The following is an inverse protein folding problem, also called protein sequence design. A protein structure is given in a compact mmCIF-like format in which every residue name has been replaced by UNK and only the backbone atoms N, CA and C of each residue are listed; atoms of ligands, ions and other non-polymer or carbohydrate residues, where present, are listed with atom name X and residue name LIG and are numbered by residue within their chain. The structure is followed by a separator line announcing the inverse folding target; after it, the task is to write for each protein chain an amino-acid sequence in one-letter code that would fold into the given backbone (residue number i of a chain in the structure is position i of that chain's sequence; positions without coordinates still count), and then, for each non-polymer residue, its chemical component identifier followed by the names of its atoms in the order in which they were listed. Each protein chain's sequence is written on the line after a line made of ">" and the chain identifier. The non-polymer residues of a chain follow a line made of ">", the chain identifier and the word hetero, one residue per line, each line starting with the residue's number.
data_IF_391694211824
#
_entry.id   IF_391694211824
#
_cell.length_a   1.000
_cell.length_b   1.000
_cell.length_c   1.000
_cell.angle_alpha   90.00
_cell.angle_beta   90.00
_cell.angle_gamma   90.00
#
_symmetry.space_group_name_H-M   'P 1'
#
loop_
_entity.id
_entity.type
_entity.pdbx_description
1 polymer ?
#
# COMPACT_ATOMS: atom_id res chain seq x y z
N UNK A 1 11.18 -54.59 50.87
CA UNK A 1 11.65 -54.31 51.92
C UNK A 1 12.37 -53.88 52.12
N UNK A 2 12.73 -53.01 52.89
CA UNK A 2 13.73 -52.26 53.57
C UNK A 2 14.69 -53.12 53.94
N UNK A 3 16.47 -52.43 53.02
CA UNK A 3 17.30 -53.27 52.93
C UNK A 3 18.32 -52.80 54.11
N UNK A 4 19.10 -53.81 54.70
CA UNK A 4 20.36 -53.60 56.11
C UNK A 4 20.98 -52.47 55.40
N UNK A 5 21.32 -52.59 54.06
CA UNK A 5 22.96 -52.38 53.72
C UNK A 5 22.43 -51.36 53.02
N UNK A 6 23.26 -50.04 52.62
CA UNK A 6 23.29 -49.23 51.15
C UNK A 6 22.98 -50.69 50.07
N UNK A 7 22.73 -50.07 49.04
CA UNK A 7 21.93 -50.27 47.87
C UNK A 7 22.26 -49.92 46.67
N UNK A 8 22.97 -49.96 45.48
CA UNK A 8 23.53 -49.78 44.71
C UNK A 8 22.18 -49.91 43.03
N UNK A 9 21.40 -49.36 42.42
CA UNK A 9 20.83 -49.69 41.33
C UNK A 9 21.31 -48.73 40.04
N UNK A 10 21.14 -48.90 38.34
CA UNK A 10 21.02 -48.22 37.60
C UNK A 10 20.16 -47.15 37.53
N UNK A 11 20.67 -46.03 36.79
CA UNK A 11 19.86 -45.00 37.04
C UNK A 11 20.01 -44.41 35.43
N UNK A 12 19.21 -44.18 34.80
CA UNK A 12 19.16 -43.36 33.69
C UNK A 12 18.10 -42.37 33.28
N UNK A 13 18.01 -41.12 33.03
CA UNK A 13 17.32 -40.63 32.23
C UNK A 13 17.39 -40.45 30.70
N UNK A 14 15.87 -40.80 29.98
CA UNK A 14 16.32 -40.81 28.86
C UNK A 14 15.35 -40.16 27.58
N UNK A 15 15.76 -39.16 27.07
CA UNK A 15 15.12 -38.52 26.06
C UNK A 15 13.92 -39.52 25.38
N UNK A 16 12.38 -38.55 25.34
CA UNK A 16 11.32 -39.38 24.65
C UNK A 16 11.38 -38.35 23.57
N UNK A 17 10.33 -37.85 23.29
CA UNK A 17 9.83 -36.41 22.86
C UNK A 17 10.55 -34.95 23.27
N UNK A 18 10.54 -35.12 24.61
CA UNK A 18 11.47 -34.34 25.49
C UNK A 18 12.94 -34.56 25.42
N UNK A 19 13.60 -33.79 25.35
CA UNK A 19 15.00 -33.53 25.27
C UNK A 19 15.81 -32.56 26.12
N UNK A 20 16.89 -33.59 26.70
CA UNK A 20 17.55 -32.90 27.52
C UNK A 20 18.08 -31.72 27.45
N UNK A 21 18.00 -30.60 28.27
CA UNK A 21 18.75 -29.45 28.21
C UNK A 21 17.73 -28.57 27.15
N UNK A 22 16.87 -28.57 26.61
CA UNK A 22 15.73 -27.77 25.97
C UNK A 22 14.94 -28.12 27.04
N UNK A 23 13.96 -29.17 27.26
CA UNK A 23 12.63 -29.31 27.74
C UNK A 23 13.08 -29.96 29.34
N UNK A 24 13.89 -30.56 29.64
CA UNK A 24 14.38 -31.06 30.84
C UNK A 24 15.77 -30.79 31.24
N UNK A 25 15.62 -30.40 32.75
CA UNK A 25 17.19 -30.51 33.47
C UNK A 25 17.65 -32.14 33.59
N UNK A 26 18.67 -32.59 32.62
CA UNK A 26 19.55 -33.84 32.65
C UNK A 26 20.06 -33.88 34.60
N UNK A 27 19.93 -33.24 35.61
CA UNK A 27 20.20 -32.88 36.65
C UNK A 27 18.86 -33.39 37.93
N UNK A 28 18.69 -34.87 37.90
CA UNK A 28 17.87 -35.25 38.88
C UNK A 28 18.20 -34.99 40.35
N UNK A 29 16.95 -34.48 40.85
CA UNK A 29 17.36 -34.47 42.60
C UNK A 29 16.64 -35.55 43.45
N UNK A 30 17.49 -36.11 44.34
CA UNK A 30 16.87 -37.28 44.91
C UNK A 30 16.20 -36.98 46.43
N UNK A 31 15.59 -38.12 47.05
CA UNK A 31 14.91 -37.37 47.97
C UNK A 31 14.90 -38.59 49.27
N UNK A 32 15.31 -38.44 50.62
CA UNK A 32 15.91 -39.43 51.42
C UNK A 32 17.07 -40.11 51.54
N UNK A 33 18.07 -38.99 51.04
CA UNK A 33 19.65 -39.11 51.12
C UNK A 33 20.04 -40.48 50.23
N UNK A 34 19.47 -40.37 48.80
CA UNK A 34 19.93 -41.22 47.54
C UNK A 34 20.54 -40.18 47.15
N UNK A 35 21.63 -40.76 46.85
CA UNK A 35 23.03 -39.75 45.91
C UNK A 35 22.83 -40.55 44.86
N UNK A 36 23.19 -40.13 43.08
CA UNK A 36 23.54 -39.92 42.33
C UNK A 36 24.49 -39.89 41.88
N UNK A 37 25.08 -40.89 40.96
CA UNK A 37 27.07 -40.84 40.68
C UNK A 37 26.39 -40.84 38.92
N UNK A 38 26.74 -39.37 38.48
CA UNK A 38 26.58 -39.34 37.19
C UNK A 38 27.49 -39.59 36.03
N UNK A 39 28.82 -40.58 36.65
CA UNK A 39 30.05 -41.07 35.73
C UNK A 39 29.27 -42.87 35.86
N UNK A 40 28.94 -42.96 36.99
CA UNK A 40 28.67 -44.64 36.99
C UNK A 40 27.49 -45.31 36.44
N UNK A 41 26.34 -43.66 36.40
CA UNK A 41 25.11 -43.96 36.30
C UNK A 41 24.30 -44.79 36.68
N UNK A 42 24.77 -44.63 38.71
CA UNK A 42 24.22 -45.56 39.47
C UNK A 42 23.56 -44.23 41.07
N UNK A 43 22.91 -44.96 41.73
CA UNK A 43 21.96 -44.53 42.73
C UNK A 43 22.54 -45.12 43.59
N UNK A 44 23.08 -44.70 45.00
CA UNK A 44 22.93 -45.68 46.10
C UNK A 44 22.28 -45.10 47.38
N UNK A 45 20.84 -46.03 47.36
CA UNK A 45 20.30 -45.90 48.55
C UNK A 45 19.89 -46.24 49.50
N UNK A 46 20.63 -45.34 50.55
CA UNK A 46 20.38 -45.68 52.21
C UNK A 46 19.85 -47.07 52.68
N UNK A 47 20.26 -47.37 53.89
CA UNK A 47 19.72 -48.69 54.36
C UNK A 47 18.66 -48.04 54.97
N UNK A 48 17.76 -48.74 54.97
CA UNK A 48 16.01 -48.65 56.10
C UNK A 48 14.79 -47.76 54.82
N UNK A 49 15.18 -47.48 53.67
CA UNK A 49 14.67 -46.37 52.59
C UNK A 49 13.72 -47.58 52.41
N UNK A 50 12.66 -47.34 51.81
CA UNK A 50 11.23 -48.24 51.28
C UNK A 50 11.29 -47.49 49.88
N UNK A 51 11.09 -46.32 49.70
CA UNK A 51 10.48 -45.08 48.77
C UNK A 51 11.44 -44.14 48.83
N UNK A 52 12.02 -43.56 47.49
CA UNK A 52 12.26 -42.31 47.49
C UNK A 52 11.60 -41.75 46.32
N UNK A 53 11.72 -40.10 46.31
CA UNK A 53 11.46 -39.55 44.91
C UNK A 53 12.06 -38.96 44.17
N UNK A 54 12.03 -39.10 42.64
CA UNK A 54 12.92 -38.57 41.66
C UNK A 54 12.16 -36.57 40.80
N UNK A 55 13.55 -36.27 40.98
CA UNK A 55 12.60 -34.65 40.60
C UNK A 55 13.36 -34.47 39.92
N UNK A 56 12.73 -34.01 38.42
CA UNK A 56 13.51 -33.64 37.00
C UNK A 56 12.92 -32.00 37.21
N UNK A 57 13.73 -30.93 36.90
CA UNK A 57 12.72 -29.80 36.16
C UNK A 57 12.79 -29.70 35.04
N UNK A 58 11.45 -29.11 34.64
CA UNK A 58 11.18 -28.90 33.07
C UNK A 58 11.44 -27.93 32.96
N UNK A 59 12.33 -27.51 32.03
CA UNK A 59 12.53 -26.18 31.27
C UNK A 59 11.56 -25.37 30.61
N UNK A 60 11.10 -24.18 31.33
CA UNK A 60 10.09 -22.87 30.43
C UNK A 60 10.75 -22.23 29.61
N UNK A 61 9.87 -21.86 28.39
CA UNK A 61 10.27 -21.63 27.03
C UNK A 61 9.20 -20.08 26.55
N UNK A 62 9.17 -20.20 25.26
CA UNK A 62 8.18 -19.79 24.93
C UNK A 62 7.48 -20.24 23.60
N UNK A 63 7.64 -21.26 23.18
CA UNK A 63 7.45 -21.99 21.85
C UNK A 63 6.40 -23.44 21.97
N UNK A 64 5.48 -22.90 21.28
CA UNK A 64 4.29 -23.58 21.19
C UNK A 64 4.71 -25.11 20.60
N UNK A 65 4.98 -25.87 21.72
CA UNK A 65 5.25 -27.28 21.05
C UNK A 65 3.97 -28.46 21.30
N UNK A 66 4.16 -29.66 21.68
CA UNK A 66 3.13 -30.35 22.05
C UNK A 66 3.37 -31.27 23.69
N UNK A 67 2.43 -32.05 23.78
CA UNK A 67 2.65 -32.14 25.47
C UNK A 67 4.18 -33.55 24.83
N UNK A 68 4.91 -33.56 25.74
CA UNK A 68 5.92 -34.24 25.83
C UNK A 68 6.86 -35.17 26.45
N UNK A 69 7.46 -36.40 26.06
CA UNK A 69 7.70 -37.22 27.20
C UNK A 69 9.17 -37.64 27.27
N UNK A 70 9.63 -37.58 28.87
CA UNK A 70 10.97 -38.52 28.81
C UNK A 70 10.93 -40.01 29.86
N UNK A 71 11.83 -40.60 29.71
CA UNK A 71 11.73 -42.24 30.55
C UNK A 71 13.00 -41.88 31.59
N UNK A 72 12.73 -42.09 32.85
CA UNK A 72 13.45 -42.69 34.10
C UNK A 72 13.52 -43.86 34.19
N UNK A 73 14.68 -44.31 34.34
CA UNK A 73 14.61 -46.07 34.63
C UNK A 73 15.47 -46.16 36.00
N UNK A 74 15.17 -46.39 36.54
CA UNK A 74 16.15 -47.27 37.91
C UNK A 74 15.72 -49.16 38.20
N UNK A 75 16.81 -49.23 38.32
CA UNK A 75 17.39 -50.93 38.97
C UNK A 75 16.81 -51.58 37.16
N UNK A 76 16.27 -51.07 36.04
CA UNK A 76 15.53 -51.84 35.31
C UNK A 76 14.79 -52.19 34.33
N UNK A 77 13.86 -50.97 35.87
CA UNK A 77 12.14 -51.03 35.88
C UNK A 77 12.44 -49.00 35.70
N UNK A 78 11.18 -49.02 34.39
CA UNK A 78 10.91 -47.79 33.67
C UNK A 78 10.03 -47.09 34.01
N UNK A 79 9.80 -45.59 34.21
CA UNK A 79 8.30 -44.91 33.90
C UNK A 79 8.69 -43.52 32.53
N UNK A 80 7.66 -42.87 32.51
CA UNK A 80 7.40 -41.99 31.66
C UNK A 80 7.05 -40.80 32.87
N UNK A 81 7.71 -39.38 32.33
CA UNK A 81 7.39 -38.40 32.33
C UNK A 81 6.87 -37.79 31.46
N UNK A 82 5.86 -36.67 31.40
CA UNK A 82 5.08 -35.94 30.80
C UNK A 82 5.01 -34.72 30.78
N UNK A 83 5.76 -33.92 30.10
CA UNK A 83 5.88 -32.16 30.33
C UNK A 83 4.70 -31.83 29.28
N UNK A 84 4.09 -30.54 29.89
CA UNK A 84 2.88 -30.39 29.12
C UNK A 84 3.56 -29.17 29.06
N UNK A 85 2.96 -28.39 27.45
CA UNK A 85 3.29 -27.02 27.38
C UNK A 85 2.11 -26.25 27.33
N UNK A 86 2.75 -25.25 27.98
CA UNK A 86 1.92 -24.34 28.86
C UNK A 86 1.57 -22.86 27.61
N UNK A 87 2.24 -22.58 26.61
CA UNK A 87 2.51 -21.24 25.84
C UNK A 87 1.45 -21.34 24.81
N UNK A 88 0.55 -22.08 24.48
CA UNK A 88 -0.89 -22.09 23.70
C UNK A 88 -0.31 -22.12 21.92
N UNK A 89 -1.42 -22.39 21.62
CA UNK A 89 -1.38 -22.07 19.70
C UNK A 89 -0.70 -20.49 19.56
N UNK A 90 0.00 -19.98 18.58
CA UNK A 90 0.71 -18.85 18.12
C UNK A 90 -0.86 -18.48 17.48
N UNK A 91 -0.32 -17.12 17.48
CA UNK A 91 -1.59 -16.34 16.55
C UNK A 91 -0.71 -15.62 15.51
N UNK A 92 -1.31 -15.31 14.38
CA UNK A 92 -0.43 -14.92 13.19
C UNK A 92 -1.58 -13.41 13.15
N UNK A 93 -1.15 -12.13 12.76
CA UNK A 93 -0.83 -10.79 12.22
C UNK A 93 -0.08 -10.64 10.94
N UNK A 94 -1.60 -9.97 10.27
CA UNK A 94 -0.79 -9.14 9.29
C UNK A 94 -0.62 -7.45 9.69
N UNK A 95 0.65 -6.85 9.12
CA UNK A 95 0.58 -5.23 9.21
C UNK A 95 0.91 -5.02 7.66
N UNK A 96 0.80 -3.53 7.28
CA UNK A 96 1.49 -2.87 6.00
C UNK A 96 1.10 -1.58 6.61
N UNK A 97 1.62 -0.85 5.06
CA UNK A 97 1.82 0.39 5.57
C UNK A 97 0.04 0.80 4.66
N UNK A 98 -0.52 2.32 5.90
CA UNK A 98 -1.96 2.33 5.56
C UNK A 98 -1.79 2.76 4.10
N UNK A 99 -0.90 3.78 3.92
CA UNK A 99 -0.84 4.81 2.36
C UNK A 99 0.29 4.68 1.63
N UNK A 100 0.25 4.18 0.29
CA UNK A 100 1.01 3.63 -0.77
C UNK A 100 1.14 4.60 -1.48
N UNK A 101 2.48 5.24 -2.22
CA UNK A 101 2.46 5.98 -3.42
C UNK A 101 2.10 5.35 -4.82
N UNK A 102 1.22 5.34 -5.37
CA UNK A 102 1.10 4.63 -6.76
C UNK A 102 2.44 4.38 -8.05
N UNK A 103 3.26 4.93 -7.59
CA UNK A 103 4.46 5.21 -7.98
C UNK A 103 5.54 4.33 -7.34
N UNK A 104 5.12 3.45 -6.00
CA UNK A 104 6.12 2.62 -5.56
C UNK A 104 6.76 1.55 -6.39
N UNK A 105 6.09 1.16 -6.68
CA UNK A 105 6.18 -0.02 -7.68
C UNK A 105 6.05 -1.55 -7.06
N UNK A 106 6.30 -1.74 -5.77
CA UNK A 106 5.84 -2.28 -4.85
C UNK A 106 5.99 -2.12 -3.45
N UNK A 107 4.96 -2.92 -2.62
CA UNK A 107 4.03 -2.68 -1.32
C UNK A 107 4.65 -4.01 -0.56
N UNK A 108 5.56 -3.83 0.46
CA UNK A 108 5.71 -5.12 1.65
C UNK A 108 4.96 -5.27 2.48
N UNK A 109 4.54 -6.24 3.13
CA UNK A 109 3.10 -6.15 3.71
C UNK A 109 4.54 -7.65 4.83
N UNK A 110 3.98 -7.70 6.29
CA UNK A 110 4.80 -8.46 7.21
C UNK A 110 4.10 -9.00 7.60
N UNK A 111 3.97 -10.59 7.89
CA UNK A 111 2.93 -11.52 8.53
C UNK A 111 3.53 -12.26 9.98
N UNK A 112 3.67 -11.88 10.52
CA UNK A 112 4.14 -12.66 12.12
C UNK A 112 3.20 -13.88 13.07
N UNK A 113 3.77 -14.54 13.72
CA UNK A 113 3.29 -15.44 14.64
C UNK A 113 3.53 -14.49 16.01
N UNK A 114 2.53 -14.55 17.13
CA UNK A 114 2.68 -14.29 18.29
C UNK A 114 3.95 -14.51 18.92
N UNK A 115 4.61 -15.93 18.58
CA UNK A 115 5.26 -16.66 19.62
C UNK A 115 5.94 -18.05 18.44
N UNK A 116 7.30 -18.27 18.54
CA UNK A 116 7.50 -19.23 17.39
C UNK A 116 6.54 -20.71 17.70
N UNK A 117 6.63 -21.62 16.97
CA UNK A 117 6.23 -22.65 17.22
C UNK A 117 7.27 -24.00 16.72
N UNK A 118 7.20 -25.22 17.33
CA UNK A 118 8.02 -26.54 17.14
C UNK A 118 8.29 -27.13 15.95
N UNK A 119 6.46 -26.64 15.02
CA UNK A 119 6.15 -27.59 13.93
C UNK A 119 5.63 -26.44 13.16
N UNK A 120 6.04 -26.82 11.87
CA UNK A 120 5.29 -25.98 10.80
C UNK A 120 4.08 -24.97 10.80
N UNK A 121 3.95 -23.60 10.44
CA UNK A 121 2.61 -23.23 10.75
C UNK A 121 2.24 -22.70 9.00
N UNK A 122 1.18 -23.07 8.39
CA UNK A 122 1.18 -22.34 6.88
C UNK A 122 -0.09 -21.30 7.52
N UNK A 123 -0.13 -20.49 6.48
CA UNK A 123 -1.48 -19.51 6.14
C UNK A 123 -1.55 -19.19 4.73
N UNK A 124 -2.83 -18.98 4.26
CA UNK A 124 -2.87 -18.49 2.45
C UNK A 124 -2.85 -17.06 3.06
N UNK A 125 -2.58 -16.62 1.53
CA UNK A 125 -2.96 -14.55 1.68
C UNK A 125 -3.48 -14.38 0.48
N UNK A 126 -4.47 -13.66 0.33
CA UNK A 126 -4.95 -13.04 -0.98
C UNK A 126 -5.19 -11.70 -0.88
N UNK A 127 -4.92 -10.27 -1.94
CA UNK A 127 -5.38 -8.99 -2.13
C UNK A 127 -6.65 -9.28 -2.81
N UNK A 128 -7.02 -8.19 -2.25
CA UNK A 128 -9.01 -8.06 -2.69
C UNK A 128 -8.36 -6.62 -3.14
N UNK A 129 -10.01 -6.62 -3.95
CA UNK A 129 -10.10 -5.13 -4.41
C UNK A 129 -11.14 -4.35 -3.42
N UNK A 130 -10.47 -3.24 -3.54
CA UNK A 130 -11.63 -1.75 -2.62
C UNK A 130 -11.99 -1.11 -3.59
N UNK A 131 -11.93 0.43 -4.09
CA UNK A 131 -12.06 1.03 -4.70
C UNK A 131 -11.11 0.68 -6.08
N UNK A 132 -9.77 0.42 -5.75
CA UNK A 132 -8.74 0.02 -6.35
C UNK A 132 -8.60 -1.50 -7.15
N UNK A 133 -8.39 -1.78 -8.16
CA UNK A 133 -9.17 -2.80 -8.81
C UNK A 133 -7.58 -3.71 -9.95
N UNK A 134 -7.29 -4.96 -9.30
CA UNK A 134 -6.24 -5.55 -9.81
C UNK A 134 -6.31 -5.40 -11.36
N UNK A 135 -5.26 -5.15 -11.45
CA UNK A 135 -5.00 -5.42 -12.96
C UNK A 135 -4.90 -3.68 -13.98
N UNK A 136 -5.70 -2.64 -12.97
CA UNK A 136 -5.01 -1.02 -13.00
C UNK A 136 -4.25 -0.95 -12.07
N UNK A 137 -4.83 -0.91 -11.04
CA UNK A 137 -4.17 -0.11 -10.11
C UNK A 137 -2.91 -1.10 -9.13
N UNK A 138 -3.29 -1.99 -9.25
CA UNK A 138 -2.05 -3.20 -8.15
C UNK A 138 -2.32 -4.63 -9.08
N UNK A 139 -1.21 -5.30 -8.96
CA UNK A 139 -1.13 -6.99 -9.61
C UNK A 139 -1.57 -7.77 -8.18
N UNK A 140 -2.92 -8.24 -8.63
CA UNK A 140 -3.63 -9.41 -8.09
C UNK A 140 -2.59 -10.81 -7.58
N UNK A 141 -2.38 -10.51 -5.94
CA UNK A 141 -1.31 -11.47 -5.63
C UNK A 141 -1.72 -12.56 -4.44
N UNK A 142 -1.67 -13.43 -4.83
CA UNK A 142 -2.50 -14.88 -3.69
C UNK A 142 -1.17 -15.94 -3.78
N UNK A 143 -1.24 -16.85 -2.31
CA UNK A 143 -0.27 -17.66 -1.91
C UNK A 143 -0.65 -18.64 -1.07
N UNK A 144 0.77 -19.31 -0.50
CA UNK A 144 0.78 -19.59 1.38
C UNK A 144 1.80 -19.43 1.77
N UNK A 145 1.73 -19.03 2.53
CA UNK A 145 3.41 -19.02 3.43
C UNK A 145 3.37 -19.84 4.22
N UNK A 146 4.75 -20.19 4.27
CA UNK A 146 5.00 -20.97 5.46
C UNK A 146 6.08 -21.05 6.19
N UNK A 147 6.17 -20.56 7.65
CA UNK A 147 6.79 -20.69 8.58
C UNK A 147 7.10 -22.13 9.41
N UNK A 148 8.78 -22.45 9.09
CA UNK A 148 9.53 -22.98 9.24
C UNK A 148 9.54 -23.21 11.22
N UNK A 149 9.78 -24.27 11.45
CA UNK A 149 9.93 -24.43 13.52
C UNK A 149 10.87 -23.48 13.32
N UNK A 150 10.98 -22.31 14.63
CA UNK A 150 10.59 -21.14 15.13
C UNK A 150 11.73 -20.11 14.41
N UNK A 151 10.36 -19.86 13.25
CA UNK A 151 10.45 -18.88 12.69
C UNK A 151 9.06 -18.11 12.66
N UNK A 152 9.25 -17.00 12.73
CA UNK A 152 8.09 -16.17 13.69
C UNK A 152 7.46 -14.46 12.50
N UNK A 153 8.60 -14.62 11.64
CA UNK A 153 8.07 -13.10 10.32
C UNK A 153 8.39 -13.88 8.73
N UNK A 154 7.40 -13.25 8.01
CA UNK A 154 7.33 -13.56 6.39
C UNK A 154 6.72 -12.75 6.35
N UNK A 155 7.12 -11.96 4.82
CA UNK A 155 6.53 -10.83 4.20
C UNK A 155 5.92 -11.37 2.64
N UNK A 156 5.03 -10.23 2.34
CA UNK A 156 3.97 -10.55 1.41
C UNK A 156 4.59 -9.01 0.51
N UNK A 157 4.65 -9.29 -0.97
CA UNK A 157 4.79 -8.52 -2.04
C UNK A 157 3.86 -8.47 -2.27
N UNK A 158 3.76 -6.75 -2.87
CA UNK A 158 2.34 -6.79 -3.67
C UNK A 158 2.61 -5.69 -5.12
N UNK A 159 2.82 -5.86 -6.20
CA UNK A 159 2.84 -5.03 -7.04
C UNK A 159 2.04 -3.77 -7.29
N UNK A 160 2.33 -2.28 -7.17
CA UNK A 160 1.47 -1.40 -7.62
C UNK A 160 1.84 -0.99 -9.34
N UNK A 161 0.48 -0.94 -9.69
CA UNK A 161 1.12 0.27 -11.07
C UNK A 161 1.04 1.67 -11.04
N UNK A 162 1.85 2.11 -11.97
CA UNK A 162 1.54 3.88 -12.00
C UNK A 162 0.96 3.69 -13.39
N UNK A 163 0.21 4.79 -13.54
CA UNK A 163 -0.02 5.00 -14.93
C UNK A 163 -0.53 6.10 -15.87
N UNK A 164 -0.31 7.06 -14.35
CA UNK A 164 -0.59 8.72 -14.98
C UNK A 164 -1.72 9.37 -15.18
N UNK A 165 -2.47 8.78 -14.95
CA UNK A 165 -4.01 8.58 -14.53
C UNK A 165 -4.20 9.64 -13.19
N UNK A 166 -4.90 10.58 -12.97
CA UNK A 166 -5.05 11.29 -11.78
C UNK A 166 -6.48 10.39 -11.34
N UNK A 167 -6.74 9.60 -10.18
CA UNK A 167 -7.59 8.41 -9.91
C UNK A 167 -7.84 9.13 -8.72
N UNK A 168 -7.19 9.81 -7.77
CA UNK A 168 -7.57 10.08 -6.31
C UNK A 168 -7.35 8.83 -5.53
N UNK A 169 -8.18 9.13 -4.46
CA UNK A 169 -7.41 7.90 -3.03
C UNK A 169 -7.97 6.11 -3.65
N UNK A 170 -7.80 5.47 -3.38
CA UNK A 170 -7.86 4.07 -3.85
C UNK A 170 -7.68 3.16 -2.94
N UNK A 171 -8.26 1.78 -2.61
CA UNK A 171 -8.52 1.40 -1.53
C UNK A 171 -8.36 -0.34 -2.11
N UNK A 172 -7.40 -1.18 -1.38
CA UNK A 172 -7.30 -2.48 -1.62
C UNK A 172 -6.97 -3.28 -0.26
N UNK A 173 -7.40 -4.17 -0.21
CA UNK A 173 -6.38 -5.18 1.20
C UNK A 173 -5.62 -6.22 0.59
N UNK A 174 -4.94 -6.67 1.82
CA UNK A 174 -4.54 -7.96 1.78
C UNK A 174 -4.84 -8.72 2.94
N UNK A 175 -5.44 -10.22 2.80
CA UNK A 175 -6.27 -10.94 3.85
C UNK A 175 -5.76 -12.01 3.94
N UNK A 176 -5.47 -12.63 5.32
CA UNK A 176 -4.55 -14.18 5.84
C UNK A 176 -6.19 -15.25 6.27
N UNK A 177 -6.13 -15.93 5.53
CA UNK A 177 -6.97 -17.21 5.82
C UNK A 177 -6.45 -18.41 6.19
N UNK A 178 -7.20 -19.82 6.08
CA UNK A 178 -6.85 -21.36 6.70
C UNK A 178 -5.46 -21.40 7.61
N UNK A 179 -5.32 -21.07 8.25
CA UNK A 179 -3.78 -21.32 9.32
C UNK A 179 -3.78 -22.90 9.45
N UNK A 180 -3.12 -23.48 9.50
CA UNK A 180 -2.84 -24.31 10.03
C UNK A 180 -1.63 -24.38 11.24
N UNK A 181 -1.39 -25.73 11.45
CA UNK A 181 -0.21 -25.96 13.10
C UNK A 181 -0.98 -25.27 13.86
N UNK A 182 -2.49 -25.33 14.37
CA UNK A 182 -2.59 -25.00 15.65
C UNK A 182 -3.10 -23.43 15.82
N UNK A 183 -2.55 -22.69 14.65
CA UNK A 183 -2.46 -21.37 14.94
C UNK A 183 -3.31 -20.54 14.95
N UNK A 184 -3.92 -19.64 15.18
CA UNK A 184 -5.28 -19.17 14.85
C UNK A 184 -4.83 -17.26 14.44
N UNK A 185 -5.67 -17.04 13.75
CA UNK A 185 -5.56 -15.46 12.69
C UNK A 185 -6.35 -14.52 14.12
N UNK A 186 -5.29 -13.61 14.35
CA UNK A 186 -5.43 -12.43 15.12
C UNK A 186 -5.86 -10.95 14.57
N UNK A 187 -4.73 -10.89 13.31
CA UNK A 187 -5.34 -9.60 12.49
C UNK A 187 -5.43 -10.41 11.24
N UNK A 188 -6.42 -10.29 10.74
CA UNK A 188 -7.22 -11.19 9.83
C UNK A 188 -6.65 -10.03 8.48
N UNK A 189 -6.51 -8.76 7.82
CA UNK A 189 -6.41 -8.62 7.24
C UNK A 189 -6.05 -7.15 7.26
N UNK A 190 -5.48 -5.98 6.21
CA UNK A 190 -4.72 -4.72 6.20
C UNK A 190 -5.30 -4.26 5.05
N UNK A 191 -5.87 -2.79 4.92
CA UNK A 191 -6.38 -2.41 3.90
C UNK A 191 -4.86 -1.21 4.04
N UNK A 192 -4.72 -0.66 2.44
CA UNK A 192 -4.02 0.20 1.58
C UNK A 192 -4.48 0.86 0.56
N UNK A 193 -4.67 2.40 1.27
CA UNK A 193 -4.78 3.29 0.18
C UNK A 193 -3.64 3.90 -0.62
N UNK A 194 -3.98 3.83 -2.04
CA UNK A 194 -3.10 3.82 -2.88
C UNK A 194 -3.33 5.37 -3.03
N UNK A 195 -2.25 6.08 -3.83
CA UNK A 195 -2.29 7.93 -3.77
C UNK A 195 -1.75 8.56 -4.73
N UNK A 196 -2.11 9.16 -5.23
CA UNK A 196 -1.69 9.69 -6.42
C UNK A 196 -1.43 11.40 -6.78
N UNK A 197 -1.53 11.91 -5.45
CA UNK A 197 -2.00 13.26 -5.68
C UNK A 197 -1.02 14.36 -4.90
N UNK A 198 0.71 13.83 -4.79
CA UNK A 198 1.81 14.80 -3.74
C UNK A 198 1.33 14.53 -2.80
N UNK A 199 0.91 14.35 -1.57
CA UNK A 199 0.59 14.27 -0.14
C UNK A 199 1.80 14.15 0.21
N UNK A 200 2.40 14.63 1.61
CA UNK A 200 3.03 13.49 2.19
C UNK A 200 3.00 12.34 2.61
N UNK A 201 4.14 11.35 2.51
CA UNK A 201 3.60 9.80 3.18
C UNK A 201 4.03 9.86 4.23
N UNK A 202 3.69 8.71 4.96
CA UNK A 202 3.95 8.46 6.42
C UNK A 202 5.32 8.23 6.76
N UNK A 203 6.08 7.65 5.80
CA UNK A 203 7.26 7.40 6.02
C UNK A 203 8.08 8.37 5.50
N UNK A 204 7.89 9.38 5.48
CA UNK A 204 8.74 10.57 4.58
C UNK A 204 8.97 10.87 2.91
N UNK A 205 8.91 11.76 2.35
CA UNK A 205 8.81 12.04 0.84
C UNK A 205 7.43 12.37 0.80
N UNK A 206 7.08 12.43 -0.90
CA UNK A 206 6.17 12.97 -1.47
C UNK A 206 5.19 11.60 -2.64
N UNK A 207 4.29 11.64 -2.44
CA UNK A 207 3.68 10.80 -3.10
C UNK A 207 4.03 11.22 -4.80
N UNK A 208 3.43 10.47 -6.21
CA UNK A 208 3.44 11.09 -7.43
C UNK A 208 2.51 12.34 -7.26
N UNK A 209 2.43 13.19 -8.34
CA UNK A 209 1.23 13.92 -8.18
C UNK A 209 1.10 14.11 -9.83
N UNK A 210 -0.20 13.60 -9.82
CA UNK A 210 -0.63 13.03 -11.03
C UNK A 210 -2.13 13.99 -11.77
N UNK A 211 -2.48 14.69 -10.42
CA UNK A 211 -3.68 16.12 -10.61
C UNK A 211 -3.33 16.68 -11.89
N UNK A 212 -3.84 16.65 -12.54
CA UNK A 212 -3.76 17.57 -13.84
C UNK A 212 -4.03 19.40 -13.79
N UNK A 213 -2.91 19.95 -14.31
CA UNK A 213 -2.36 20.71 -14.15
C UNK A 213 -2.43 21.53 -16.34
N UNK A 214 -2.47 22.84 -16.37
CA UNK A 214 -2.74 23.31 -17.74
C UNK A 214 -1.27 23.81 -17.79
N UNK A 215 -0.75 22.93 -18.64
CA UNK A 215 0.41 22.89 -19.19
C UNK A 215 0.60 23.66 -20.90
N UNK A 216 -0.10 24.26 -21.14
CA UNK A 216 -0.25 24.93 -22.51
C UNK A 216 -1.76 25.49 -22.85
N UNK A 217 -1.41 26.87 -23.46
CA UNK A 217 -2.85 27.56 -24.22
C UNK A 217 -1.89 27.61 -25.23
N UNK A 218 -2.44 27.50 -26.69
CA UNK A 218 -2.06 28.00 -27.77
C UNK A 218 -2.51 29.42 -27.98
N UNK A 219 -1.58 30.15 -29.08
CA UNK A 219 -1.84 31.05 -29.61
C UNK A 219 -2.27 30.99 -31.10
N UNK A 220 -3.40 31.17 -31.19
CA UNK A 220 -4.05 31.31 -32.69
C UNK A 220 -4.28 32.72 -33.23
N UNK A 221 -4.14 32.86 -34.92
CA UNK A 221 -4.61 34.01 -35.42
C UNK A 221 -6.03 33.61 -36.51
N UNK A 222 -6.44 34.64 -36.28
CA UNK A 222 -7.72 34.69 -37.59
C UNK A 222 -8.27 35.78 -37.79
N UNK A 223 -8.62 36.37 -39.19
CA UNK A 223 -9.31 37.58 -39.85
C UNK A 223 -10.25 37.87 -39.23
N UNK A 224 -10.37 39.53 -38.88
CA UNK A 224 -11.70 39.79 -38.20
C UNK A 224 -12.93 38.84 -38.53
N UNK A 225 -14.17 39.11 -37.73
CA UNK A 225 -15.23 37.98 -38.17
C UNK A 225 -15.13 36.92 -38.06
N UNK A 226 -13.78 35.91 -38.05
CA UNK A 226 -13.98 34.94 -37.32
C UNK A 226 -14.02 34.33 -36.30
N UNK A 227 -13.73 33.37 -35.88
CA UNK A 227 -13.32 32.34 -34.04
C UNK A 227 -11.34 32.01 -33.94
N UNK A 228 -11.84 32.60 -32.72
CA UNK A 228 -10.03 32.58 -32.34
C UNK A 228 -9.87 31.23 -31.01
N UNK A 229 -9.38 29.94 -32.17
CA UNK A 229 -9.75 28.93 -31.31
C UNK A 229 -8.44 28.49 -30.10
N UNK A 230 -8.65 28.63 -29.27
CA UNK A 230 -7.33 28.67 -27.97
C UNK A 230 -7.39 26.56 -27.98
N UNK A 231 -6.64 26.05 -27.98
CA UNK A 231 -6.23 25.13 -27.52
C UNK A 231 -5.48 24.65 -25.86
N UNK A 232 -6.04 24.26 -25.33
CA UNK A 232 -6.10 24.28 -23.87
C UNK A 232 -5.35 22.70 -23.61
N UNK A 233 -4.34 22.64 -23.25
CA UNK A 233 -3.69 21.11 -22.75
C UNK A 233 -3.41 20.82 -21.42
N UNK A 234 -3.42 20.01 -20.95
CA UNK A 234 -3.53 19.18 -19.41
C UNK A 234 -2.42 18.20 -19.43
N UNK A 235 -1.63 18.39 -18.31
CA UNK A 235 -0.75 17.36 -17.64
C UNK A 235 -0.61 15.98 -17.44
N UNK A 236 -1.94 15.47 -17.58
CA UNK A 236 -2.62 14.48 -17.35
C UNK A 236 -3.73 13.85 -17.61
N UNK A 237 -4.42 12.98 -17.51
CA UNK A 237 -6.01 12.72 -17.75
C UNK A 237 -6.25 12.86 -16.29
N UNK A 238 -7.53 12.61 -16.25
CA UNK A 238 -8.31 12.25 -14.79
C UNK A 238 -9.58 11.67 -14.85
N UNK A 239 -9.34 10.47 -14.14
CA UNK A 239 -10.47 9.55 -14.20
C UNK A 239 -11.98 10.55 -13.61
N UNK A 240 -11.69 11.51 -12.70
CA UNK A 240 -13.29 12.69 -12.70
C UNK A 240 -13.06 13.76 -13.68
N UNK A 241 -13.97 14.50 -13.69
CA UNK A 241 -14.11 16.03 -14.38
C UNK A 241 -13.21 16.73 -13.81
N UNK A 242 -12.44 17.52 -14.79
CA UNK A 242 -11.35 18.39 -14.00
C UNK A 242 -12.13 19.67 -13.94
N UNK A 243 -12.00 20.37 -13.25
CA UNK A 243 -12.29 21.86 -13.36
C UNK A 243 -11.34 23.00 -13.66
N UNK A 244 -11.22 23.40 -14.90
CA UNK A 244 -10.53 24.87 -15.46
C UNK A 244 -10.75 25.75 -15.31
N UNK A 245 -10.17 26.79 -14.60
CA UNK A 245 -10.85 28.16 -14.85
C UNK A 245 -10.43 28.62 -16.18
N UNK A 246 -11.01 29.72 -16.68
CA UNK A 246 -10.77 30.40 -17.86
C UNK A 246 -10.83 31.69 -18.00
N UNK A 247 -9.75 32.39 -18.14
CA UNK A 247 -9.95 34.40 -17.68
C UNK A 247 -9.39 35.01 -18.82
N UNK A 248 -10.68 35.24 -20.04
CA UNK A 248 -10.08 35.94 -21.01
C UNK A 248 -9.30 37.45 -21.00
N UNK A 249 -9.07 38.09 -21.18
CA UNK A 249 -8.78 39.38 -21.11
C UNK A 249 -8.04 40.72 -22.17
N UNK A 250 -8.14 41.81 -22.20
CA UNK A 250 -7.85 42.98 -22.98
C UNK A 250 -6.39 42.56 -23.78
N UNK A 251 -5.54 42.52 -24.69
CA UNK A 251 -4.34 42.87 -25.06
C UNK A 251 -4.88 44.54 -26.06
N UNK A 252 -4.19 44.44 -27.06
CA UNK A 252 -4.16 45.88 -27.46
C UNK A 252 -5.55 45.61 -28.17
N UNK A 253 -6.74 45.08 -28.53
CA UNK A 253 -7.85 44.21 -28.61
C UNK A 253 -8.48 44.76 -27.41
N UNK A 254 -10.34 44.63 -27.56
CA UNK A 254 -10.87 45.23 -26.54
C UNK A 254 -12.06 44.14 -26.24
N UNK A 255 -12.28 43.43 -25.35
CA UNK A 255 -13.41 42.33 -25.31
C UNK A 255 -14.83 42.95 -25.23
N UNK A 256 -15.68 42.41 -26.23
CA UNK A 256 -16.69 43.18 -26.09
C UNK A 256 -16.83 44.06 -27.56
N UNK A 257 -15.94 44.94 -27.55
CA UNK A 257 -15.36 45.29 -28.90
C UNK A 257 -14.92 44.40 -30.09
N UNK A 258 -14.21 44.28 -29.93
CA UNK A 258 -13.29 43.43 -30.57
C UNK A 258 -13.41 41.70 -30.87
N UNK A 259 -14.06 41.42 -29.78
CA UNK A 259 -14.39 39.94 -29.59
C UNK A 259 -16.24 39.92 -29.60
N UNK A 260 -16.43 38.94 -30.02
CA UNK A 260 -18.44 38.45 -29.65
C UNK A 260 -18.16 37.71 -28.19
N UNK A 261 -19.43 37.42 -27.84
CA UNK A 261 -20.44 36.40 -27.33
C UNK A 261 -20.88 35.34 -27.89
N UNK A 262 -21.14 34.36 -27.33
CA UNK A 262 -21.00 33.71 -26.13
C UNK A 262 -19.27 33.15 -26.57
N UNK A 263 -18.37 32.99 -25.55
CA UNK A 263 -17.13 32.10 -25.52
C UNK A 263 -17.29 30.91 -25.42
N UNK A 264 -17.03 29.95 -26.18
CA UNK A 264 -17.62 27.89 -26.48
C UNK A 264 -16.43 28.01 -26.33
N UNK A 265 -16.72 26.10 -25.76
CA UNK A 265 -15.80 24.83 -25.53
C UNK A 265 -16.02 23.33 -26.19
N UNK A 266 -15.15 23.25 -26.67
CA UNK A 266 -15.56 21.83 -26.96
C UNK A 266 -14.30 21.13 -26.71
N UNK A 267 -14.76 19.47 -26.31
CA UNK A 267 -13.99 18.61 -25.50
C UNK A 267 -14.25 17.34 -26.56
N UNK A 268 -14.55 17.66 -27.88
CA UNK A 268 -14.20 16.88 -28.77
C UNK A 268 -13.90 16.88 -30.48
N UNK A 269 -12.60 18.18 -30.17
CA UNK A 269 -12.26 18.59 -31.26
C UNK A 269 -12.79 18.88 -32.66
N UNK A 270 -13.98 20.22 -31.60
CA UNK A 270 -14.85 20.78 -32.64
C UNK A 270 -15.59 20.63 -33.29
N UNK A 271 -16.36 19.18 -32.88
CA UNK A 271 -17.81 18.63 -33.17
C UNK A 271 -18.81 19.51 -32.62
N UNK A 272 -18.80 19.53 -31.11
CA UNK A 272 -19.86 20.21 -30.56
C UNK A 272 -19.35 21.25 -29.72
N UNK A 273 -19.81 22.67 -29.40
CA UNK A 273 -19.30 23.81 -28.95
C UNK A 273 -20.74 23.90 -28.24
N UNK A 274 -19.98 23.90 -26.70
CA UNK A 274 -21.05 24.69 -25.16
C UNK A 274 -20.69 26.06 -24.67
N UNK A 275 -21.23 26.59 -24.90
CA UNK A 275 -21.29 28.00 -24.18
C UNK A 275 -20.84 28.63 -22.68
N UNK A 276 -20.13 28.71 -22.60
CA UNK A 276 -19.28 29.37 -21.07
C UNK A 276 -20.35 29.63 -20.14
N UNK A 277 -20.69 29.43 -19.20
CA UNK A 277 -21.43 30.12 -18.28
C UNK A 277 -20.90 31.20 -17.27
N UNK A 278 -19.74 30.86 -17.08
CA UNK A 278 -19.34 31.30 -15.57
C UNK A 278 -17.66 31.31 -16.36
N UNK A 279 -16.72 31.36 -14.97
CA UNK A 279 -14.92 31.30 -15.10
C UNK A 279 -14.54 30.54 -15.07
N UNK A 280 -15.12 28.95 -14.90
CA UNK A 280 -15.01 27.76 -14.78
C UNK A 280 -15.45 27.06 -16.13
N UNK A 281 -14.79 25.52 -16.31
CA UNK A 281 -15.34 24.73 -17.11
C UNK A 281 -15.01 23.53 -16.42
N UNK A 282 -16.02 22.13 -16.97
CA UNK A 282 -15.45 20.62 -16.12
C UNK A 282 -14.68 20.09 -17.31
N UNK A 283 -13.48 19.75 -17.12
CA UNK A 283 -13.25 18.73 -18.71
C UNK A 283 -13.62 17.91 -18.32
N UNK A 284 -14.31 16.97 -19.19
CA UNK A 284 -14.84 15.39 -18.97
C UNK A 284 -13.76 14.33 -18.43
N UNK A 285 -13.86 13.53 -17.76
CA UNK A 285 -13.01 12.39 -17.93
C UNK A 285 -12.37 11.81 -19.11
N UNK A 286 -10.71 11.53 -18.82
CA UNK A 286 -10.09 10.94 -19.73
C UNK A 286 -9.93 12.08 -20.70
N UNK A 287 -10.15 13.50 -21.00
CA UNK A 287 -9.68 14.42 -21.91
C UNK A 287 -8.96 15.21 -20.98
N UNK A 288 -7.61 15.13 -22.35
CA UNK A 288 -6.00 16.34 -21.59
C UNK A 288 -6.24 17.44 -22.79
N UNK A 289 -6.66 17.68 -23.68
CA UNK A 289 -7.10 18.93 -24.55
C UNK A 289 -8.28 18.94 -24.90
N UNK A 290 -8.71 20.59 -24.75
CA UNK A 290 -9.88 20.89 -25.34
C UNK A 290 -9.79 22.02 -25.95
N UNK A 291 -10.69 22.54 -26.57
CA UNK A 291 -10.58 24.09 -27.42
C UNK A 291 -11.77 25.12 -27.04
N UNK A 292 -11.33 26.38 -26.76
CA UNK A 292 -12.06 27.70 -26.29
C UNK A 292 -12.39 28.02 -27.46
N UNK A 293 -13.59 28.48 -28.23
CA UNK A 293 -13.65 29.54 -28.83
C UNK A 293 -13.67 30.84 -28.70
N UNK A 294 -13.11 32.28 -28.99
CA UNK A 294 -13.41 33.42 -28.74
C UNK A 294 -13.93 34.39 -30.13
N UNK A 295 -15.31 34.21 -30.31
CA UNK A 295 -15.31 34.85 -31.86
C UNK A 295 -15.26 36.28 -31.55
N UNK A 296 -14.35 36.60 -33.12
CA UNK A 296 -14.30 38.03 -33.27
C UNK A 296 -15.16 38.85 -33.94
N UNK A 297 -15.34 39.98 -33.78
CA UNK A 297 -16.48 40.99 -34.49
C UNK A 297 -15.03 41.90 -35.75
N UNK A 298 -15.86 41.51 -37.23
CA UNK A 298 -15.85 42.48 -38.26
C UNK A 298 -16.40 43.98 -38.53
N UNK A 299 -15.84 44.20 -38.53
CA UNK A 299 -16.08 45.84 -38.72
C UNK A 299 -15.22 46.50 -40.35
N UNK A 300 -15.20 47.81 -40.27
CA UNK A 300 -15.11 48.41 -41.17
C UNK A 300 -13.99 49.76 -41.41
N UNK A 301 -13.16 49.66 -40.11
CA UNK A 301 -12.35 50.59 -39.61
C UNK A 301 -10.80 49.75 -40.05
N UNK A 302 -10.24 50.15 -41.06
CA UNK A 302 -8.44 49.84 -40.90
C UNK A 302 -7.99 50.46 -39.92
N UNK A 303 -7.63 49.44 -39.29
CA UNK A 303 -6.93 49.14 -37.53
C UNK A 303 -5.68 48.52 -38.07
N UNK A 304 -5.00 48.10 -36.57
CA UNK A 304 -3.99 47.08 -37.20
C UNK A 304 -3.79 45.65 -36.02
N UNK A 305 -3.47 45.05 -36.77
CA UNK A 305 -3.45 43.60 -36.08
C UNK A 305 -3.74 43.98 -34.05
N UNK A 306 -4.85 43.34 -34.18
CA UNK A 306 -5.25 43.30 -32.54
C UNK A 306 -4.65 42.16 -31.43
N UNK A 307 -4.70 42.14 -30.12
CA UNK A 307 -4.49 40.75 -29.42
C UNK A 307 -5.38 40.67 -28.36
N UNK A 308 -6.03 39.51 -27.74
CA UNK A 308 -6.57 39.21 -26.66
C UNK A 308 -5.61 38.35 -26.06
N UNK A 309 -6.19 37.89 -24.64
CA UNK A 309 -5.19 37.05 -24.18
C UNK A 309 -6.40 35.75 -23.10
N UNK A 310 -5.85 34.31 -23.59
CA UNK A 310 -6.60 33.71 -22.86
C UNK A 310 -6.00 33.02 -21.46
N UNK A 311 -6.17 33.20 -20.58
CA UNK A 311 -5.45 32.66 -19.16
C UNK A 311 -5.76 31.13 -18.61
N UNK A 312 -5.36 30.09 -18.61
CA UNK A 312 -6.02 28.82 -18.45
C UNK A 312 -5.40 28.18 -16.95
N UNK A 313 -6.01 27.67 -15.85
CA UNK A 313 -5.15 27.24 -15.18
C UNK A 313 -6.35 26.25 -14.17
N UNK A 314 -5.19 25.37 -13.46
CA UNK A 314 -6.23 24.21 -12.61
C UNK A 314 -5.87 25.14 -11.00
N UNK A 315 -7.03 24.39 -10.06
CA UNK A 315 -5.99 24.42 -8.38
C UNK A 315 -4.67 24.14 -8.17
N UNK A 316 -4.16 23.50 -9.39
CA UNK A 316 -2.46 23.27 -9.17
C UNK A 316 -1.78 23.75 -9.82
N UNK A 317 -2.30 24.34 -10.69
CA UNK A 317 -1.54 25.54 -11.30
C UNK A 317 -0.92 26.65 -9.89
N UNK A 318 0.39 26.77 -10.02
CA UNK A 318 1.32 27.88 -9.04
C UNK A 318 0.66 29.11 -9.92
N UNK A 319 0.59 29.25 -11.22
CA UNK A 319 0.41 30.27 -12.08
C UNK A 319 -0.37 30.10 -13.51
N UNK A 320 -1.33 30.46 -13.74
CA UNK A 320 -2.34 30.02 -14.97
C UNK A 320 -1.70 30.25 -16.19
N UNK A 321 -1.64 29.21 -17.34
CA UNK A 321 -0.88 29.17 -18.84
C UNK A 321 -1.77 30.45 -19.31
N UNK A 322 -1.06 31.07 -20.48
CA UNK A 322 -1.71 32.21 -21.39
C UNK A 322 -1.44 32.08 -22.78
N UNK A 323 -2.10 31.68 -23.32
CA UNK A 323 -2.09 32.19 -24.94
C UNK A 323 -2.31 33.16 -25.42
N UNK A 324 -2.29 33.73 -26.64
CA UNK A 324 -2.24 34.92 -27.03
C UNK A 324 -3.02 35.19 -28.27
N UNK A 325 -4.39 35.72 -28.74
CA UNK A 325 -4.84 35.43 -29.76
C UNK A 325 -4.53 36.83 -30.62
N UNK A 326 -4.30 36.17 -31.88
CA UNK A 326 -4.16 37.84 -32.67
C UNK A 326 -5.15 37.66 -34.05
N UNK A 327 -6.04 39.07 -33.57
CA UNK A 327 -6.71 39.64 -35.03
C UNK A 327 -6.40 40.50 -35.99
N UNK A 328 -6.77 39.86 -36.85
CA UNK A 328 -5.46 40.09 -38.15
C UNK A 328 -7.03 41.48 -39.21
N UNK A 329 -6.72 42.67 -38.86
CA UNK A 329 -7.29 43.34 -39.85
C UNK A 329 -7.51 43.22 -41.17
N UNK A 330 -8.58 42.97 -41.40
CA UNK A 330 -9.12 42.39 -43.03
C UNK A 330 -9.71 43.65 -44.08
N UNK A 331 -9.73 45.05 -43.05
CA UNK A 331 -10.50 46.06 -43.85
C UNK A 331 -9.10 47.01 -44.82
N UNK A 332 -9.49 47.56 -45.82
CA UNK A 332 -8.04 48.30 -46.63
C UNK A 332 -8.30 49.19 -46.19
N UNK A 333 -6.92 50.00 -46.60
CA UNK A 333 -6.36 51.52 -46.01
C UNK A 333 -7.79 52.51 -46.74
N UNK A 334 -7.65 53.44 -46.06
CA UNK A 334 -8.84 54.61 -46.36
C UNK A 334 -8.52 55.04 -47.52
N UNK A 335 -9.20 55.16 -48.58
CA UNK A 335 -8.97 56.02 -49.77
C UNK A 335 -9.79 57.04 -49.77
N UNK A 336 -8.58 58.11 -50.21
CA UNK A 336 -9.41 59.55 -50.42
C UNK A 336 -9.65 59.89 -51.77
N UNK A 337 -10.38 59.94 -51.99
CA UNK A 337 -11.36 60.43 -53.35
C UNK A 337 -11.34 62.80 -53.28
N UNK A 338 -10.92 63.25 -54.26
CA UNK A 338 -11.19 64.57 -54.46
C UNK A 338 -12.20 64.37 -55.35
N UNK A 339 -12.87 64.81 -55.47
CA UNK A 339 -13.87 65.33 -56.26
C UNK A 339 -13.59 66.89 -56.70
N UNK A 340 -13.29 67.40 -58.24
CA UNK A 340 -13.07 68.64 -58.34
C UNK A 340 -14.86 69.29 -58.86
#
# INVERSE_FOLDING_TARGET
>A
GPTSNLTTYSFALADGTATAGADYMASPLFSHGVTYDPVTGTITVPAGVTSFTVSVSSVDDNVAEGDESYTVSVGGQSGTGTIVDNDGAPTLHISGPAIVDEAAGTVTYTVTLSHPSAGTVTVDYASADGSATAGSDYTATSGTLSFAPGQTSLTITVPISDDGVYEGEETYSVGLSNPTGGAAIGTASVTSTIVDDGRALPGGGTANDDRPQVSGVSSPSVSEGGDLDFVVTLSHPSSTPTTVTLTPADGSGTLGTDTGTPIEVSFDGGATWTPVAGPTVDVPAGVTSFTVRVPTVDDVISEGDETITLSAGTPQNAAPVVGTGTIVDNDGAPTLHISG
#
